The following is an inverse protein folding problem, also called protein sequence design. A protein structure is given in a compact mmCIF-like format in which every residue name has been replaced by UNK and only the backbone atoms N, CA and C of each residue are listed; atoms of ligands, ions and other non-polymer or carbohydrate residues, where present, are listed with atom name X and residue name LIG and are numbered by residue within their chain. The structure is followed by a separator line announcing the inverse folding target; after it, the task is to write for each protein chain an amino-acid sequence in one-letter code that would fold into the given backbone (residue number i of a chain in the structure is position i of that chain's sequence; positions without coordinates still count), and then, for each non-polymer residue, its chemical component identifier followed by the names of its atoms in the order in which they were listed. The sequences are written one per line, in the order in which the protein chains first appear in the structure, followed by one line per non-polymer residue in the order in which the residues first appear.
data_IF_441633503880
#
_entry.id   IF_441633503880
#
_cell.length_a   1.000
_cell.length_b   1.000
_cell.length_c   1.000
_cell.angle_alpha   90.00
_cell.angle_beta   90.00
_cell.angle_gamma   90.00
#
_symmetry.space_group_name_H-M   'P 1'
#
loop_
_entity.id
_entity.type
_entity.pdbx_description
1 polymer ?
#
# COMPACT_ATOMS: atom_id res chain seq x y z
N UNK A 1 6.34 3.46 -10.22
CA UNK A 1 7.72 2.62 -9.66
C UNK A 1 8.68 3.59 -8.95
N UNK A 2 9.37 3.98 -9.88
CA UNK A 2 10.81 4.87 -9.33
C UNK A 2 10.34 5.76 -8.58
N UNK A 3 9.08 6.87 -8.53
CA UNK A 3 8.65 7.76 -7.73
C UNK A 3 8.45 7.20 -5.99
N UNK A 4 7.99 5.88 -6.09
CA UNK A 4 7.48 5.18 -5.03
C UNK A 4 8.81 5.21 -3.99
N UNK A 5 9.89 4.44 -5.22
CA UNK A 5 10.87 3.40 -4.26
C UNK A 5 11.64 5.01 -3.50
N UNK A 6 11.96 6.03 -4.59
CA UNK A 6 12.19 7.56 -4.17
C UNK A 6 11.90 7.81 -2.56
N UNK A 7 10.60 7.84 -2.93
CA UNK A 7 9.61 8.54 -1.46
C UNK A 7 10.23 7.67 -0.49
N UNK A 8 9.91 6.24 -0.17
CA UNK A 8 10.18 4.99 0.52
C UNK A 8 11.65 5.39 1.05
N UNK A 9 12.46 6.00 0.31
CA UNK A 9 14.24 6.29 0.36
C UNK A 9 14.04 7.56 1.16
N UNK A 10 13.58 8.19 0.51
CA UNK A 10 13.58 9.65 1.47
C UNK A 10 12.58 9.53 2.89
N UNK A 11 11.69 9.09 2.78
CA UNK A 11 10.74 9.25 4.30
C UNK A 11 10.86 7.76 5.27
N UNK A 12 12.03 6.84 4.83
CA UNK A 12 12.61 5.70 6.26
C UNK A 12 12.60 6.11 7.58
N UNK A 13 13.27 7.29 7.30
CA UNK A 13 13.25 7.51 8.79
C UNK A 13 12.13 8.39 9.40
N UNK A 14 11.14 8.39 9.07
CA UNK A 14 10.04 9.84 9.11
C UNK A 14 8.93 8.64 9.80
N UNK A 15 9.05 7.34 10.44
CA UNK A 15 7.89 6.37 10.53
C UNK A 15 7.26 5.68 9.69
N UNK A 16 6.70 4.70 9.89
CA UNK A 16 5.91 4.12 9.38
C UNK A 16 4.69 4.57 8.96
N UNK A 17 4.09 5.93 9.69
CA UNK A 17 2.78 6.60 9.32
C UNK A 17 3.15 7.19 8.20
N UNK A 18 4.35 8.08 8.03
CA UNK A 18 4.36 8.98 6.84
C UNK A 18 4.83 8.37 5.78
N UNK A 19 5.62 7.10 5.91
CA UNK A 19 6.03 6.37 4.49
C UNK A 19 4.84 5.44 4.15
N UNK A 20 4.12 4.91 4.79
CA UNK A 20 3.02 3.94 4.45
C UNK A 20 2.10 4.85 3.95
N UNK A 21 1.82 6.19 4.25
CA UNK A 21 0.21 6.98 3.76
C UNK A 21 0.80 7.52 2.47
N UNK A 22 2.32 7.46 2.18
CA UNK A 22 3.12 8.21 0.88
C UNK A 22 2.79 6.76 -0.13
N UNK A 23 3.16 5.79 -0.07
CA UNK A 23 3.60 4.66 -0.50
C UNK A 23 1.74 3.72 -0.73
N UNK A 24 1.00 4.21 -0.08
CA UNK A 24 -0.61 3.51 -0.26
C UNK A 24 -1.27 5.15 -1.39
N UNK A 25 -0.47 6.59 -1.42
CA UNK A 25 -1.25 7.17 -2.44
C UNK A 25 -0.30 6.95 -3.68
N UNK A 26 0.50 6.59 -3.55
CA UNK A 26 1.04 6.16 -4.65
C UNK A 26 0.89 5.54 -5.53
N UNK A 27 0.57 3.98 -4.29
CA UNK A 27 -0.06 3.12 -4.99
C UNK A 27 -1.43 3.48 -5.76
N UNK A 28 -2.45 3.55 -5.23
CA UNK A 28 -3.35 4.37 -6.12
C UNK A 28 -3.51 5.24 -6.80
N UNK A 29 -2.75 6.16 -6.71
CA UNK A 29 -2.23 6.77 -8.11
C UNK A 29 -1.77 6.26 -9.67
N UNK A 30 -1.22 5.21 -9.15
CA UNK A 30 -0.46 4.22 -10.15
C UNK A 30 -1.07 3.75 -10.62
N UNK A 31 -2.26 2.92 -10.34
CA UNK A 31 -3.60 2.17 -10.91
C UNK A 31 -4.50 3.39 -11.27
N UNK A 32 -4.71 4.24 -10.87
CA UNK A 32 -5.94 5.58 -11.06
C UNK A 32 -5.32 5.82 -12.56
N UNK A 33 -3.73 6.16 -12.69
CA UNK A 33 -3.00 6.95 -13.89
C UNK A 33 -2.34 6.05 -15.03
N UNK A 34 -2.22 4.70 -14.68
CA UNK A 34 -1.58 4.05 -15.21
C UNK A 34 -2.28 2.86 -15.89
N UNK A 35 -3.81 3.02 -15.10
CA UNK A 35 -5.00 1.66 -15.39
C UNK A 35 -4.75 0.62 -14.24
N UNK A 36 -5.04 -0.29 -14.11
CA UNK A 36 -5.15 -1.75 -13.31
C UNK A 36 -3.56 -2.15 -13.50
N UNK A 37 -3.33 -2.73 -14.64
CA UNK A 37 -2.04 -3.40 -15.13
C UNK A 37 -0.70 -2.69 -14.35
N UNK A 38 -0.96 -1.29 -14.76
CA UNK A 38 0.25 -0.43 -14.51
C UNK A 38 0.75 -0.32 -12.93
N UNK A 39 -0.93 -0.27 -12.15
CA UNK A 39 -0.59 -0.20 -10.46
C UNK A 39 -0.67 -1.54 -10.17
N UNK A 40 -1.22 -2.75 -10.55
CA UNK A 40 -0.74 -4.08 -9.87
C UNK A 40 0.71 -4.09 -10.09
N UNK A 41 1.32 -3.62 -11.19
CA UNK A 41 2.89 -3.66 -11.54
C UNK A 41 3.57 -3.06 -10.33
N UNK A 42 3.12 -1.88 -10.14
CA UNK A 42 3.45 -1.33 -9.33
C UNK A 42 3.75 -1.92 -7.83
N UNK A 43 2.10 -2.44 -7.48
CA UNK A 43 2.27 -2.68 -5.90
C UNK A 43 3.12 -4.16 -5.86
N UNK A 44 2.90 -4.73 -6.74
CA UNK A 44 4.11 -5.91 -6.97
C UNK A 44 5.62 -5.97 -7.03
N UNK A 45 5.97 -5.01 -7.52
CA UNK A 45 7.34 -4.35 -7.64
C UNK A 45 8.41 -4.08 -6.97
N UNK A 46 7.20 -2.87 -6.18
CA UNK A 46 7.74 -1.99 -5.32
C UNK A 46 8.13 -2.50 -3.89
N UNK A 47 7.25 -3.82 -3.15
CA UNK A 47 8.17 -4.28 -2.08
C UNK A 47 9.27 -5.27 -2.44
N UNK A 48 9.83 -6.04 -3.59
CA UNK A 48 10.67 -6.29 -3.99
C UNK A 48 11.90 -5.60 -4.41
N UNK A 49 11.73 -4.32 -4.82
CA UNK A 49 12.45 -3.45 -5.10
C UNK A 49 13.25 -2.63 -3.72
N UNK A 50 12.37 -2.65 -2.75
CA UNK A 50 12.46 -1.83 -1.62
C UNK A 50 13.24 -2.86 -0.93
N UNK A 51 13.17 -3.94 -0.80
CA UNK A 51 13.80 -5.06 -0.02
C UNK A 51 15.00 -5.64 -0.50
N UNK A 52 15.29 -5.05 -1.92
CA UNK A 52 16.62 -5.39 -2.83
C UNK A 52 17.81 -4.09 -2.24
N UNK A 53 17.16 -3.08 -1.68
CA UNK A 53 17.86 -2.04 -1.48
C UNK A 53 17.67 -1.80 -0.55
N UNK A 54 17.48 -2.76 0.70
CA UNK A 54 17.54 -2.48 2.45
C UNK A 54 16.73 -1.39 2.57
N UNK A 55 15.21 -1.37 2.10
CA UNK A 55 14.53 -0.36 2.75
C UNK A 55 12.86 -0.75 2.82
N UNK A 56 12.95 -2.58 2.35
CA UNK A 56 11.74 -2.88 2.58
C UNK A 56 11.85 -3.80 3.90
N UNK A 57 11.05 -4.39 3.85
CA UNK A 57 10.69 -5.30 5.35
C UNK A 57 11.73 -6.14 5.29
N UNK A 58 12.02 -6.56 7.12
CA UNK A 58 12.73 -7.54 7.14
C UNK A 58 13.51 -8.49 6.94
N UNK A 59 11.89 -8.87 6.66
CA UNK A 59 12.27 -10.34 6.49
C UNK A 59 11.69 -11.29 4.94
N UNK A 60 12.58 -11.83 3.98
CA UNK A 60 12.22 -11.94 2.77
C UNK A 60 10.60 -12.46 2.22
N UNK A 61 10.24 -13.61 3.30
CA UNK A 61 9.68 -14.14 3.54
C UNK A 61 8.00 -13.30 3.76
N UNK A 62 7.89 -11.69 4.07
CA UNK A 62 7.36 -11.62 4.28
C UNK A 62 6.86 -10.11 2.90
N UNK A 63 7.67 -10.29 2.28
CA UNK A 63 8.23 -9.44 0.90
C UNK A 63 6.34 -9.56 -0.18
N UNK A 64 6.35 -10.84 -0.03
CA UNK A 64 5.25 -11.40 -1.06
C UNK A 64 3.85 -11.20 -0.37
N UNK A 65 3.55 -11.59 0.71
CA UNK A 65 2.63 -10.45 1.64
C UNK A 65 2.14 -9.14 1.30
N UNK A 66 3.38 -8.19 1.37
CA UNK A 66 2.85 -7.05 1.10
C UNK A 66 2.58 -6.97 -0.38
N UNK A 67 3.70 -7.53 -1.31
CA UNK A 67 3.22 -7.43 -2.40
C UNK A 67 1.70 -8.11 -3.07
N UNK A 68 0.82 -8.61 -2.13
CA UNK A 68 -0.23 -9.15 -1.91
C UNK A 68 -1.24 -7.96 -1.36
N UNK A 69 -1.25 -7.80 -0.15
CA UNK A 69 -2.01 -6.68 0.11
C UNK A 69 -1.68 -5.03 -0.30
N UNK A 70 -0.27 -4.77 -1.17
CA UNK A 70 -0.61 -3.67 -2.45
C UNK A 70 -1.68 -3.78 -3.22
N UNK A 71 -1.26 -4.90 -3.89
CA UNK A 71 -2.20 -5.21 -5.44
C UNK A 71 -3.67 -5.45 -4.52
N UNK A 72 -3.81 -6.32 -3.40
CA UNK A 72 -5.73 -5.92 -3.15
C UNK A 72 -6.17 -4.49 -3.39
N UNK A 73 -5.43 -3.60 -2.41
CA UNK A 73 -5.46 -2.10 -2.60
C UNK A 73 -5.85 -1.33 -4.26
N UNK A 74 -4.68 -1.55 -4.55
CA UNK A 74 -4.71 -1.20 -5.97
C UNK A 74 -5.89 -1.80 -7.16
N UNK A 75 -6.48 -3.34 -7.13
CA UNK A 75 -7.14 -3.61 -7.56
C UNK A 75 -8.88 -3.22 -7.30
N UNK A 76 -8.93 -3.44 -5.80
CA UNK A 76 -10.15 -2.91 -4.63
C UNK A 76 -10.61 -1.20 -5.60
N UNK A 77 -9.58 -0.59 -5.45
CA UNK A 77 -9.62 0.65 -5.81
C UNK A 77 -10.30 1.32 -7.20
N UNK A 78 -9.24 0.77 -8.03
CA UNK A 78 -9.75 0.69 -9.83
C UNK A 78 -11.00 0.57 -9.65
N UNK A 79 -11.24 -1.10 -9.62
CA UNK A 79 -12.52 -1.86 -9.72
C UNK A 79 -13.77 -0.76 -8.99
N UNK A 80 -13.86 -0.30 -8.08
CA UNK A 80 -14.93 0.49 -7.42
C UNK A 80 -14.58 2.23 -7.86
N UNK A 81 -13.42 2.62 -8.15
CA UNK A 81 -13.18 4.01 -8.22
C UNK A 81 -12.77 5.00 -9.48
N UNK A 82 -12.59 3.63 -11.01
CA UNK A 82 -11.28 4.47 -11.51
C UNK A 82 -12.42 4.76 -12.93
N UNK A 83 -13.77 5.23 -12.06
CA UNK A 83 -14.23 6.00 -13.86
C UNK A 83 -13.91 7.87 -13.65
N UNK A 84 -13.82 7.94 -14.80
CA UNK A 84 -12.97 9.25 -14.78
C UNK A 84 -13.28 10.96 -14.20
N UNK A 85 -14.56 10.74 -13.64
CA UNK A 85 -15.24 11.84 -12.70
C UNK A 85 -16.48 10.44 -11.68
N UNK A 86 -15.62 9.65 -10.85
CA UNK A 86 -15.93 9.29 -10.11
C UNK A 86 -16.82 9.74 -9.12
N UNK A 87 -18.11 9.71 -8.65
CA UNK A 87 -18.43 11.21 -7.71
C UNK A 87 -17.82 10.75 -6.25
N UNK A 88 -17.56 11.27 -5.07
CA UNK A 88 -17.00 11.34 -4.04
C UNK A 88 -17.27 10.30 -3.42
N UNK A 89 -18.97 9.97 -3.11
CA UNK A 89 -19.32 8.81 -2.60
C UNK A 89 -18.49 7.70 -2.43
N UNK A 90 -18.77 7.42 -4.29
CA UNK A 90 -17.57 5.88 -4.63
C UNK A 90 -16.29 6.14 -4.61
N UNK A 91 -15.84 7.05 -4.69
CA UNK A 91 -14.47 7.27 -4.04
C UNK A 91 -14.58 6.69 -2.16
N UNK A 92 -15.19 7.41 -1.46
CA UNK A 92 -15.74 7.07 -0.08
C UNK A 92 -15.54 5.52 -0.11
N UNK A 93 -16.59 5.08 -1.01
CA UNK A 93 -16.56 3.27 -0.45
C UNK A 93 -15.59 2.62 -1.26
N UNK A 94 -14.62 2.87 -1.67
CA UNK A 94 -13.34 2.47 -2.64
C UNK A 94 -12.41 2.14 -1.57
N UNK A 95 -12.44 3.39 -0.89
CA UNK A 95 -11.47 3.79 0.02
C UNK A 95 -11.83 3.34 1.97
N UNK A 96 -12.67 2.94 1.95
CA UNK A 96 -13.26 1.87 2.85
C UNK A 96 -12.78 0.85 2.59
N UNK A 97 -13.32 0.33 1.65
CA UNK A 97 -13.40 -1.24 1.33
C UNK A 97 -11.97 -1.66 0.93
N UNK A 98 -11.30 -0.90 0.16
CA UNK A 98 -9.52 -1.42 -0.45
C UNK A 98 -8.77 -1.18 0.79
N UNK A 99 -9.15 -0.13 2.23
CA UNK A 99 -8.06 0.23 3.22
C UNK A 99 -8.46 -0.96 4.19
N UNK A 100 -9.73 -1.48 4.49
CA UNK A 100 -10.45 -2.64 5.35
C UNK A 100 -9.58 -4.07 4.37
N UNK A 101 -9.82 -4.57 3.37
CA UNK A 101 -9.28 -5.37 3.04
C UNK A 101 -8.03 -5.63 2.38
N UNK A 102 -6.95 -4.23 2.56
CA UNK A 102 -5.36 -4.55 2.72
C UNK A 102 -5.11 -4.46 3.74
N UNK A 103 -6.12 -4.17 4.79
CA UNK A 103 -5.76 -5.05 6.32
C UNK A 103 -5.88 -5.86 7.14
N UNK A 104 -6.55 -6.46 6.11
CA UNK A 104 -7.38 -8.01 6.85
C UNK A 104 -6.25 -8.72 5.74
N UNK A 105 -6.41 -8.88 4.36
CA UNK A 105 -4.75 -9.59 3.82
C UNK A 105 -3.91 -9.71 4.72
N UNK A 106 -2.96 -7.85 4.78
CA UNK A 106 -1.90 -8.31 5.66
C UNK A 106 -1.41 -8.90 7.08
N UNK A 107 -2.79 -8.56 7.67
CA UNK A 107 -3.10 -8.82 9.14
C UNK A 107 -3.57 -10.87 8.88
N UNK A 108 -3.75 -10.91 8.26
CA UNK A 108 -4.33 -12.25 8.24
C UNK A 108 -3.07 -12.91 7.61
N UNK A 109 -2.20 -12.90 6.58
CA UNK A 109 -1.32 -13.17 5.59
C UNK A 109 0.20 -13.43 6.56
N UNK A 110 0.18 -12.18 7.44
CA UNK A 110 1.48 -12.29 8.36
C UNK A 110 0.99 -12.38 9.30
N UNK A 111 0.42 -11.73 10.53
CA UNK A 111 0.29 -11.38 11.70
C UNK A 111 -0.03 -13.38 12.50
N UNK A 112 -1.27 -13.65 11.33
CA UNK A 112 -2.05 -14.75 11.93
C UNK A 112 -0.95 -16.00 11.19
N UNK A 113 -0.75 -16.09 9.91
CA UNK A 113 -0.25 -17.32 9.70
C UNK A 113 1.37 -16.85 9.11
N UNK A 114 2.56 -15.90 8.67
CA UNK A 114 3.87 -16.09 8.42
C UNK A 114 4.66 -15.87 10.21
N UNK A 115 3.69 -15.22 11.08
CA UNK A 115 4.59 -15.28 12.43
C UNK A 115 4.53 -16.36 13.19
N UNK A 116 3.19 -16.94 13.50
CA UNK A 116 3.54 -17.98 14.01
C UNK A 116 3.79 -19.44 13.25
N UNK A 117 3.72 -19.81 12.07
CA UNK A 117 3.57 -20.88 11.18
C UNK A 117 5.18 -20.65 10.59
N UNK A 118 5.60 -19.84 10.02
CA UNK A 118 6.85 -19.50 8.61
C UNK A 118 8.12 -19.25 9.36
N UNK A 119 8.22 -17.73 10.28
CA UNK A 119 8.67 -17.25 10.76
C UNK A 119 9.26 -17.83 12.08
N UNK A 120 10.92 -18.00 12.49
CA UNK A 120 11.75 -18.40 13.75
C UNK A 120 12.33 -16.74 14.34
N UNK A 121 11.30 -16.32 14.90
CA UNK A 121 11.80 -15.36 15.73
C UNK A 121 11.35 -14.91 17.24
N UNK A 122 12.03 -14.06 17.41
CA UNK A 122 12.34 -13.96 18.72
C UNK A 122 10.92 -13.02 19.61
N UNK A 123 10.90 -13.04 21.11
CA UNK A 123 9.85 -12.81 21.56
C UNK A 123 9.32 -10.94 20.95
N UNK A 124 10.60 -10.10 20.47
CA UNK A 124 10.68 -8.90 20.28
C UNK A 124 10.52 -8.66 18.73
N UNK A 125 10.96 -9.78 18.40
CA UNK A 125 10.59 -9.07 16.90
C UNK A 125 9.23 -9.30 16.51
N UNK A 126 8.73 -10.53 16.87
CA UNK A 126 7.05 -10.99 16.58
C UNK A 126 6.58 -10.25 17.26
N UNK A 127 6.82 -9.06 18.21
CA UNK A 127 5.93 -8.36 18.48
C UNK A 127 6.13 -6.67 17.83
N UNK A 128 7.13 -6.21 17.40
CA UNK A 128 7.47 -5.83 16.73
C UNK A 128 6.87 -5.66 15.00
N UNK A 129 7.02 -7.07 14.50
CA UNK A 129 6.28 -7.34 13.34
C UNK A 129 5.23 -7.57 12.85
N UNK A 130 4.03 -7.62 14.08
CA UNK A 130 2.75 -7.92 14.36
C UNK A 130 2.03 -6.88 14.83
N UNK A 131 2.82 -5.93 15.46
CA UNK A 131 2.35 -4.43 15.44
C UNK A 131 2.88 -3.61 14.23
N UNK A 132 3.36 -3.80 13.54
CA UNK A 132 3.83 -2.97 12.36
C UNK A 132 2.83 -3.21 11.23
N UNK A 133 2.02 -4.38 11.27
CA UNK A 133 1.30 -5.45 9.99
C UNK A 133 -0.42 -5.67 11.09
N UNK A 134 -0.46 -4.52 11.60
CA UNK A 134 -1.91 -4.54 12.56
C UNK A 134 -2.13 -2.70 11.92
N UNK A 135 -2.93 -2.66 13.08
CA UNK A 135 -3.44 -1.20 12.76
C UNK A 135 -2.74 -0.24 12.15
N UNK A 136 -1.99 -0.19 11.97
CA UNK A 136 -1.05 1.22 11.26
C UNK A 136 -1.42 0.65 9.67
N UNK A 137 -1.05 -0.42 9.32
CA UNK A 137 -1.53 -0.81 7.88
C UNK A 137 -3.06 -0.62 7.47
N UNK A 138 -4.55 -0.09 8.57
CA UNK A 138 -5.67 0.42 8.00
C UNK A 138 -5.57 2.32 8.13
N UNK A 139 -4.51 2.75 9.17
CA UNK A 139 -4.40 4.36 8.95
C UNK A 139 -3.81 4.82 7.86
N UNK A 140 -2.61 3.74 7.65
CA UNK A 140 -2.08 4.67 6.66
C UNK A 140 -2.27 4.31 5.35
N UNK A 141 -3.08 3.67 4.94
CA UNK A 141 -4.09 2.89 3.62
C UNK A 141 -5.49 4.39 3.98
N UNK A 142 -5.70 4.39 4.88
CA UNK A 142 -6.69 5.31 4.93
C UNK A 142 -6.41 6.88 4.97
N UNK A 143 -5.05 7.43 5.58
CA UNK A 143 -4.70 8.56 5.26
C UNK A 143 -4.03 8.60 3.40
N UNK A 144 -3.40 7.43 2.79
CA UNK A 144 -2.91 7.86 1.89
C UNK A 144 -4.44 7.60 1.11
N UNK A 145 -4.90 7.13 0.67
CA UNK A 145 -6.69 6.75 0.00
C UNK A 145 -6.77 8.49 0.10
N UNK A 146 -6.84 9.14 1.33
CA UNK A 146 -7.75 10.46 1.41
C UNK A 146 -6.91 11.09 0.67
N UNK A 147 -5.55 11.30 0.47
CA UNK A 147 -4.49 12.09 0.16
C UNK A 147 -4.65 11.73 -1.48
N UNK A 148 -5.35 10.85 -2.02
CA UNK A 148 -5.58 10.25 -3.27
C UNK A 148 -6.57 10.90 -3.83
N UNK A 149 -7.80 10.79 -3.18
CA UNK A 149 -9.15 11.65 -2.99
C UNK A 149 -8.64 13.13 -3.88
N UNK A 150 -7.96 13.77 -3.02
CA UNK A 150 -7.70 15.35 -2.68
C UNK A 150 -6.49 15.51 -3.93
N UNK A 151 -5.77 14.53 -4.62
CA UNK A 151 -4.27 14.99 -5.24
C UNK A 151 -4.39 14.32 -6.29
N UNK A 152 -5.25 13.20 -6.89
CA UNK A 152 -5.18 12.48 -8.38
C UNK A 152 -5.91 13.24 -8.97
N UNK A 153 -7.49 13.70 -8.89
CA UNK A 153 -8.15 14.68 -9.76
C UNK A 153 -7.49 15.90 -10.65
N UNK A 154 -6.57 16.75 -10.05
CA UNK A 154 -5.90 17.46 -10.74
C UNK A 154 -4.41 17.51 -11.05
N UNK A 155 -3.99 16.54 -11.14
CA UNK A 155 -2.92 15.73 -11.68
C UNK A 155 -3.42 15.15 -12.89
N UNK A 156 -4.59 14.55 -12.93
CA UNK A 156 -5.37 13.52 -14.06
C UNK A 156 -5.46 14.63 -15.60
N UNK A 157 -6.01 16.30 -15.05
CA UNK A 157 -6.20 17.00 -15.57
C UNK A 157 -5.14 18.37 -15.76
N UNK A 158 -4.17 18.09 -15.41
CA UNK A 158 -2.54 18.64 -15.42
C UNK A 158 -1.95 18.45 -16.54
N UNK A 159 -2.42 16.83 -16.56
CA UNK A 159 -1.36 15.48 -17.90
C UNK A 159 -2.71 15.14 -19.28
N UNK A 160 -3.77 16.54 -19.05
CA UNK A 160 -4.18 15.98 -20.30
C UNK A 160 -3.99 17.23 -21.55
N UNK A 161 -4.21 18.28 -20.63
CA UNK A 161 -3.82 19.67 -21.43
C UNK A 161 -2.30 20.03 -21.95
#
# INVERSE_FOLDING_TARGET
LALLIAVQFVTRSMGQYVTGSLVNLILIASGLMCGLWGGLAVAVLSPICAFSIGIGPAFPQVVPAVALGNAVLVLLWVLIADAKNAPIARQAIALVVAAVAKFLTLYLVIVKWLVPMVLTLNEKQTAVLSASFSFPQLITAAIGGVLAMLLVPPLRRAIKD
#
